data_IF_340278938792
#
_entry.id   IF_340278938792
#
_cell.length_a   1.000
_cell.length_b   1.000
_cell.length_c   1.000
_cell.angle_alpha   90.00
_cell.angle_beta   90.00
_cell.angle_gamma   90.00
#
_symmetry.space_group_name_H-M   'P 1'
#
loop_
_entity.id
_entity.type
_entity.pdbx_description
1 polymer ?
#
# COMPACT_ATOMS: atom_id res chain seq x y z
N UNK A 1 28.03 8.14 -2.16
CA UNK A 1 27.07 9.44 -2.57
C UNK A 1 26.52 9.60 -1.42
N UNK A 2 26.33 10.66 -0.33
CA UNK A 2 25.50 11.14 0.76
C UNK A 2 24.34 11.44 0.84
N UNK A 3 23.99 11.47 -0.16
CA UNK A 3 22.72 11.97 -0.63
C UNK A 3 21.46 10.95 -0.36
N UNK A 4 21.44 9.79 -0.47
CA UNK A 4 20.51 8.63 -1.31
C UNK A 4 19.77 8.15 0.25
N UNK A 5 20.77 7.98 1.28
CA UNK A 5 20.83 7.56 2.80
C UNK A 5 19.60 8.51 3.51
N UNK A 6 20.30 9.85 3.41
CA UNK A 6 18.97 10.90 4.18
C UNK A 6 17.78 10.71 3.27
N UNK A 7 17.41 10.65 2.14
CA UNK A 7 16.44 10.32 1.18
C UNK A 7 15.33 9.16 1.87
N UNK A 8 16.46 7.97 1.39
CA UNK A 8 15.74 6.83 2.25
C UNK A 8 14.87 6.62 3.59
N UNK A 9 16.52 7.39 4.55
CA UNK A 9 15.22 7.59 5.97
C UNK A 9 14.40 8.97 6.08
N UNK A 10 14.11 9.45 5.49
CA UNK A 10 13.51 10.53 5.50
C UNK A 10 11.59 10.18 4.82
N UNK A 11 12.43 9.35 3.61
CA UNK A 11 10.89 9.07 2.87
C UNK A 11 10.29 7.60 4.25
N UNK A 12 11.62 6.75 4.54
CA UNK A 12 10.89 5.72 5.74
C UNK A 12 10.15 6.38 7.01
N UNK A 13 10.77 7.20 6.97
CA UNK A 13 10.22 7.80 8.39
C UNK A 13 8.76 8.52 7.79
N UNK A 14 8.75 9.28 7.04
CA UNK A 14 7.02 10.07 6.59
C UNK A 14 6.49 8.38 6.62
N UNK A 15 6.45 7.40 6.10
CA UNK A 15 5.74 6.08 6.10
C UNK A 15 5.89 5.25 7.37
N UNK A 16 6.71 5.98 8.02
CA UNK A 16 6.37 5.02 9.23
C UNK A 16 5.38 5.99 10.48
N UNK A 17 5.72 7.36 9.98
CA UNK A 17 4.43 8.25 10.66
C UNK A 17 2.97 7.66 9.91
N UNK A 18 2.80 7.96 8.70
CA UNK A 18 1.22 6.93 7.90
C UNK A 18 1.09 6.00 8.80
N UNK A 19 1.75 4.85 9.02
CA UNK A 19 1.64 3.26 9.85
C UNK A 19 0.98 3.79 11.22
N UNK A 20 1.91 4.77 11.96
CA UNK A 20 1.14 4.89 12.90
C UNK A 20 -0.08 6.28 13.15
N UNK A 21 -0.12 7.04 12.15
CA UNK A 21 -1.81 7.70 12.37
C UNK A 21 -2.28 6.18 11.57
N UNK A 22 -2.46 5.13 10.75
CA UNK A 22 -3.51 4.23 10.52
C UNK A 22 -3.26 3.46 11.73
N UNK A 23 -2.42 2.93 12.55
CA UNK A 23 -2.75 2.87 14.13
C UNK A 23 -3.96 3.51 14.93
N UNK A 24 -3.13 4.53 14.93
CA UNK A 24 -4.11 5.51 16.13
C UNK A 24 -5.56 5.76 15.55
N UNK A 25 -5.36 5.85 14.30
CA UNK A 25 -6.94 6.04 13.54
C UNK A 25 -7.63 5.06 13.69
N UNK A 26 -8.71 5.42 14.50
CA UNK A 26 -9.47 4.53 15.15
C UNK A 26 -11.51 4.41 14.52
N UNK A 27 -11.07 4.68 12.94
CA UNK A 27 -12.51 4.52 12.19
C UNK A 27 -12.60 3.40 11.45
N UNK A 28 -11.69 2.24 11.09
CA UNK A 28 -11.92 1.51 10.23
C UNK A 28 -11.48 -0.02 10.57
N UNK A 29 -11.88 -1.24 10.17
CA UNK A 29 -11.54 -2.17 11.00
C UNK A 29 -10.67 -3.08 9.94
N UNK A 30 -10.11 -2.58 8.34
CA UNK A 30 -8.89 -2.71 7.85
C UNK A 30 -8.26 -2.42 8.29
N UNK A 31 -7.50 -0.66 9.21
CA UNK A 31 -6.69 -0.58 9.86
C UNK A 31 -5.68 -1.01 10.24
N UNK A 32 -5.43 -2.25 10.63
CA UNK A 32 -4.35 -2.99 10.90
C UNK A 32 -3.40 -3.34 9.96
N UNK A 33 -4.51 -3.53 8.90
CA UNK A 33 -3.27 -4.33 7.78
C UNK A 33 -2.88 -3.23 6.76
N UNK A 34 -3.72 -1.63 6.67
CA UNK A 34 -2.93 -0.59 6.04
C UNK A 34 -1.88 -0.49 7.49
N UNK A 35 -1.82 -0.11 8.21
CA UNK A 35 -0.57 0.08 9.03
C UNK A 35 0.49 -0.90 8.93
N UNK A 36 0.37 -2.03 9.08
CA UNK A 36 1.21 -3.12 8.51
C UNK A 36 1.63 -3.00 7.31
N UNK A 37 1.13 -2.86 6.33
CA UNK A 37 1.69 -2.18 5.05
C UNK A 37 2.51 -1.28 5.02
N UNK A 38 2.74 0.00 5.33
CA UNK A 38 2.96 0.67 5.53
C UNK A 38 3.95 0.96 6.56
N UNK A 39 4.17 -0.04 7.63
CA UNK A 39 5.13 -0.11 8.76
C UNK A 39 6.52 -1.17 8.20
N UNK A 40 5.64 -2.41 6.81
CA UNK A 40 7.05 -2.87 6.33
C UNK A 40 7.70 -2.20 5.57
N UNK A 41 7.20 -1.26 4.49
CA UNK A 41 7.59 -0.27 3.93
C UNK A 41 8.54 0.53 4.39
N UNK A 42 7.88 1.32 5.44
CA UNK A 42 9.28 1.66 6.26
C UNK A 42 10.36 1.20 6.55
N UNK A 43 10.28 -0.26 7.21
CA UNK A 43 11.52 -0.74 7.50
C UNK A 43 12.01 -0.87 6.54
N UNK A 44 11.33 -1.56 5.36
CA UNK A 44 12.47 -1.40 3.93
C UNK A 44 13.13 -0.66 3.72
N UNK A 45 12.81 0.68 3.54
CA UNK A 45 13.39 1.84 2.96
C UNK A 45 14.57 2.40 4.54
N UNK A 46 14.29 2.27 5.75
CA UNK A 46 15.39 2.87 6.92
C UNK A 46 16.26 1.62 6.76
N UNK A 47 15.83 -0.02 7.04
CA UNK A 47 16.79 -0.89 6.71
C UNK A 47 17.45 -1.50 5.83
N UNK A 48 16.67 -1.28 4.99
CA UNK A 48 16.75 -2.29 3.74
C UNK A 48 18.13 -2.22 3.30
N UNK A 49 19.30 -1.26 3.83
CA UNK A 49 20.75 -1.29 2.93
C UNK A 49 21.81 -2.06 4.13
N UNK A 50 21.17 -2.60 5.23
CA UNK A 50 21.47 -3.29 6.67
C UNK A 50 20.85 -4.46 6.92
N UNK A 51 20.03 -4.88 6.02
CA UNK A 51 19.31 -6.42 5.95
C UNK A 51 20.14 -7.17 4.96
N UNK A 52 20.56 -8.83 5.47
CA UNK A 52 20.19 -9.63 4.78
C UNK A 52 19.47 -9.59 3.50
N UNK A 53 20.17 -10.41 2.31
CA UNK A 53 19.63 -9.99 1.26
C UNK A 53 18.03 -10.92 0.97
N UNK A 54 18.31 -11.70 2.03
CA UNK A 54 17.09 -13.28 1.83
C UNK A 54 16.31 -12.74 2.91
N UNK A 55 16.37 -11.11 3.77
CA UNK A 55 15.58 -10.74 5.10
C UNK A 55 14.82 -9.62 4.08
N UNK A 56 15.54 -8.96 3.15
CA UNK A 56 14.90 -7.93 2.68
C UNK A 56 13.70 -8.62 1.24
N UNK A 57 14.02 -9.75 1.11
CA UNK A 57 12.97 -10.47 -0.01
C UNK A 57 12.20 -10.81 0.61
N UNK A 58 11.99 -11.48 2.18
CA UNK A 58 11.51 -11.96 2.95
C UNK A 58 9.93 -11.13 3.20
N UNK A 59 10.56 -9.61 3.36
CA UNK A 59 9.50 -8.63 3.49
C UNK A 59 8.78 -8.11 2.68
N UNK A 60 8.87 -8.17 1.09
CA UNK A 60 8.81 -7.97 0.27
C UNK A 60 7.57 -8.80 0.05
N UNK A 61 7.41 -9.84 -0.20
CA UNK A 61 6.78 -11.40 0.07
C UNK A 61 5.94 -10.76 0.96
N UNK A 62 6.22 -10.85 2.07
CA UNK A 62 5.08 -10.34 3.19
C UNK A 62 4.18 -9.10 2.90
N UNK A 63 4.81 -8.32 2.54
CA UNK A 63 4.18 -6.93 2.27
C UNK A 63 3.14 -6.98 0.90
N UNK A 64 3.54 -7.77 -0.53
CA UNK A 64 2.48 -8.35 -1.16
C UNK A 64 1.65 -9.47 -0.54
N UNK A 65 1.68 -10.24 0.22
CA UNK A 65 0.76 -10.67 0.73
C UNK A 65 -0.25 -9.41 1.67
N UNK A 66 0.13 -9.23 2.45
CA UNK A 66 -0.94 -8.04 2.73
C UNK A 66 -1.54 -6.84 1.86
N UNK A 67 -0.81 -6.61 0.66
CA UNK A 67 -1.63 -6.22 -0.31
C UNK A 67 -2.72 -6.71 -0.38
N UNK A 68 -2.54 -8.17 -1.12
CA UNK A 68 -3.19 -9.16 -1.90
C UNK A 68 -4.75 -9.16 -1.24
N UNK A 69 -4.21 -9.60 0.19
CA UNK A 69 -5.63 -9.99 1.03
C UNK A 69 -6.87 -9.26 1.18
N UNK A 70 -6.40 -7.65 0.99
CA UNK A 70 -6.93 -6.54 0.72
C UNK A 70 -7.89 -6.28 -0.72
N UNK A 71 -7.48 -6.61 -1.82
CA UNK A 71 -8.17 -6.90 -3.04
C UNK A 71 -9.33 -7.38 -3.16
N UNK A 72 -10.18 -6.68 -3.25
CA UNK A 72 -11.65 -6.49 -3.36
C UNK A 72 -12.09 -6.38 -5.07
N UNK A 73 -12.18 -7.55 -5.76
CA UNK A 73 -12.43 -6.96 -7.47
C UNK A 73 -13.75 -5.87 -7.14
N UNK A 74 -13.25 -5.04 -7.96
CA UNK A 74 -14.53 -3.97 -7.89
C UNK A 74 -16.03 -4.37 -8.77
N UNK A 75 -16.81 -4.23 -8.00
CA UNK A 75 -18.00 -4.70 -8.54
C UNK A 75 -18.08 -4.17 -9.66
N UNK A 76 -18.15 -4.50 -10.99
CA UNK A 76 -18.63 -4.49 -12.44
C UNK A 76 -20.29 -4.49 -11.92
N UNK A 77 -20.99 -3.67 -11.33
CA UNK A 77 -22.71 -4.09 -10.82
C UNK A 77 -23.16 -3.45 -12.42
N UNK A 78 -24.44 -3.96 -12.81
CA UNK A 78 -25.14 -4.00 -13.93
C UNK A 78 -25.42 -2.28 -14.28
N UNK A 79 -25.40 -1.46 -13.22
CA UNK A 79 -25.64 -0.28 -13.38
C UNK A 79 -24.53 0.27 -14.17
N UNK A 80 -22.94 -0.08 -14.69
CA UNK A 80 -21.82 -0.01 -15.28
C UNK A 80 -21.96 -0.51 -16.85
N UNK A 81 -23.09 -1.68 -17.13
CA UNK A 81 -23.95 -2.28 -17.84
C UNK A 81 -25.01 -1.08 -18.82
N UNK A 82 -25.54 -1.14 -17.82
CA UNK A 82 -26.36 0.02 -18.22
C UNK A 82 -26.24 1.33 -18.75
N UNK A 83 -24.68 1.82 -17.90
CA UNK A 83 -24.50 3.10 -18.40
C UNK A 83 -23.54 3.13 -19.50
N UNK A 84 -22.39 1.79 -19.56
CA UNK A 84 -22.14 2.00 -21.36
C UNK A 84 -23.19 1.84 -22.62
N UNK A 85 -24.30 1.44 -21.92
CA UNK A 85 -24.97 1.05 -22.93
C UNK A 85 -26.12 2.50 -23.42
N UNK A 86 -26.74 3.34 -22.41
CA UNK A 86 -27.04 4.62 -22.76
C UNK A 86 -25.91 5.69 -23.26
N UNK A 87 -24.54 5.28 -22.73
CA UNK A 87 -24.05 6.49 -23.49
C UNK A 87 -23.49 5.61 -25.18
N UNK A 88 -23.56 4.47 -25.13
CA UNK A 88 -23.68 4.14 -26.74
C UNK A 88 -24.87 4.54 -27.82
N UNK A 89 -25.99 4.54 -26.92
CA UNK A 89 -27.48 5.38 -27.22
C UNK A 89 -26.87 7.02 -27.96
N UNK A 90 -25.91 7.48 -27.20
CA UNK A 90 -25.95 9.53 -27.02
C UNK A 90 -24.79 9.44 -28.51
N UNK A 91 -23.97 8.26 -28.65
CA UNK A 91 -23.31 8.59 -29.92
C UNK A 91 -23.54 8.03 -31.18
N UNK A 92 -25.14 7.94 -31.77
CA UNK A 92 -25.63 7.05 -32.75
C UNK A 92 -26.84 8.62 -33.26
#
# INVERSE_FOLDING_TARGET
>A
MIGTQWACALTGAMFAGFALLHLFGRFDRARWRSAAFWGVYAVLLMVGPYLPDLLDGSLVLVMVGLAAIGLRPGRIGDEDARRRRDSARRLR
#
